data_IF_939807752041
#
_entry.id   IF_939807752041
#
_cell.length_a   1.000
_cell.length_b   1.000
_cell.length_c   1.000
_cell.angle_alpha   90.00
_cell.angle_beta   90.00
_cell.angle_gamma   90.00
#
_symmetry.space_group_name_H-M   'P 1'
#
loop_
_entity.id
_entity.type
_entity.pdbx_description
1 polymer ?
#
# COMPACT_ATOMS: atom_id res chain seq x y z
N UNK A 1 -4.76 17.48 -42.38
CA UNK A 1 -4.05 16.23 -41.26
C UNK A 1 -4.78 17.22 -39.34
N UNK A 2 -5.65 16.64 -38.99
CA UNK A 2 -6.30 16.93 -37.86
C UNK A 2 -4.79 17.29 -36.94
N UNK A 3 -5.09 17.83 -35.77
CA UNK A 3 -3.81 17.45 -34.87
C UNK A 3 -4.80 17.53 -33.45
N UNK A 4 -3.85 15.87 -33.32
CA UNK A 4 -4.56 15.37 -32.26
C UNK A 4 -4.31 16.44 -30.92
N UNK A 5 -5.14 16.76 -30.88
CA UNK A 5 -5.28 17.70 -29.17
C UNK A 5 -5.29 16.14 -27.94
N UNK A 6 -4.23 16.01 -27.55
CA UNK A 6 -4.52 15.20 -26.52
C UNK A 6 -5.65 14.93 -25.42
N UNK A 7 -6.02 14.37 -24.76
CA UNK A 7 -7.45 14.53 -24.31
C UNK A 7 -6.75 14.50 -22.92
N UNK A 8 -7.61 15.98 -22.33
CA UNK A 8 -6.83 16.14 -20.95
C UNK A 8 -6.51 14.79 -19.99
N UNK A 9 -6.02 14.86 -19.14
CA UNK A 9 -6.04 13.53 -18.31
C UNK A 9 -7.06 13.48 -17.28
N UNK A 10 -7.76 12.24 -17.13
CA UNK A 10 -9.46 12.19 -16.45
C UNK A 10 -8.92 12.72 -14.82
N UNK A 11 -9.36 14.20 -14.24
CA UNK A 11 -9.16 14.38 -13.13
C UNK A 11 -9.07 12.99 -11.55
N UNK A 12 -8.06 12.90 -11.19
CA UNK A 12 -7.82 12.16 -9.96
C UNK A 12 -8.93 11.84 -9.04
N UNK A 13 -9.88 11.09 -8.80
CA UNK A 13 -10.54 10.33 -8.00
C UNK A 13 -10.80 11.47 -6.70
N UNK A 14 -12.05 11.51 -5.95
CA UNK A 14 -11.90 12.22 -4.63
C UNK A 14 -10.75 11.80 -3.50
N UNK A 15 -10.29 12.44 -2.96
CA UNK A 15 -9.60 11.82 -1.93
C UNK A 15 -10.27 11.66 -0.97
N UNK A 16 -10.55 10.36 -0.36
CA UNK A 16 -10.69 10.07 0.87
C UNK A 16 -10.12 10.54 1.83
N UNK A 17 -11.24 10.74 3.35
CA UNK A 17 -10.63 11.70 4.47
C UNK A 17 -10.85 10.63 5.34
N UNK A 18 -9.64 10.44 5.73
CA UNK A 18 -9.24 9.32 7.02
C UNK A 18 -9.22 10.57 8.08
N UNK A 19 -10.73 9.53 9.15
CA UNK A 19 -11.84 11.07 10.29
C UNK A 19 -11.39 9.88 11.32
N UNK A 20 -10.56 10.42 12.57
CA UNK A 20 -10.07 9.71 13.74
C UNK A 20 -11.45 9.48 14.30
N UNK A 21 -12.30 10.23 14.04
CA UNK A 21 -13.25 10.09 14.90
C UNK A 21 -14.35 8.85 14.70
N UNK A 22 -14.61 9.08 13.30
CA UNK A 22 -15.56 7.50 12.63
C UNK A 22 -14.72 6.60 12.93
N UNK A 23 -13.74 6.29 12.38
CA UNK A 23 -12.55 4.98 12.99
C UNK A 23 -12.71 4.73 14.58
N UNK A 24 -12.41 5.69 15.40
CA UNK A 24 -12.60 5.20 16.86
C UNK A 24 -13.72 5.24 17.33
N UNK A 25 -15.14 5.03 16.39
CA UNK A 25 -16.35 4.41 16.66
C UNK A 25 -16.73 3.46 15.94
N UNK A 26 -16.02 3.02 15.08
CA UNK A 26 -16.11 1.83 14.67
C UNK A 26 -14.65 0.87 15.26
N UNK A 27 -14.06 1.07 16.00
CA UNK A 27 -12.80 0.46 16.58
C UNK A 27 -13.56 0.12 17.84
N UNK A 28 -14.36 1.28 18.24
CA UNK A 28 -14.89 0.42 19.90
C UNK A 28 -14.39 0.24 20.87
N UNK A 29 -14.12 -0.81 21.97
CA UNK A 29 -13.61 -1.29 22.61
C UNK A 29 -12.33 -2.17 22.39
N UNK A 30 -11.78 -1.68 20.79
CA UNK A 30 -10.30 -2.31 20.53
C UNK A 30 -9.17 -1.42 21.38
N UNK A 31 -8.19 -2.35 21.18
CA UNK A 31 -6.83 -1.92 22.27
C UNK A 31 -6.10 -1.34 20.83
N UNK A 32 -6.11 -2.08 19.74
CA UNK A 32 -4.92 -2.27 18.98
C UNK A 32 -5.83 -1.68 17.59
N UNK A 33 -5.18 -0.43 16.46
CA UNK A 33 -6.27 -0.30 15.23
C UNK A 33 -4.51 -0.30 14.40
N UNK A 34 -4.88 -1.69 13.25
CA UNK A 34 -4.11 -1.53 12.68
C UNK A 34 -4.45 -1.52 11.23
N UNK A 35 -3.84 -0.44 10.59
CA UNK A 35 -4.25 0.42 8.92
C UNK A 35 -3.54 -0.21 8.59
N UNK A 36 -4.38 -0.34 7.15
CA UNK A 36 -3.65 -0.62 5.58
C UNK A 36 -2.86 1.12 5.14
N UNK A 37 -1.98 0.83 4.54
CA UNK A 37 -1.26 1.83 4.03
C UNK A 37 -1.64 2.60 2.68
N UNK A 38 -1.65 1.77 1.42
CA UNK A 38 -2.38 2.38 0.40
C UNK A 38 -3.44 2.38 0.10
N UNK A 39 -4.47 3.41 -0.36
CA UNK A 39 -5.91 4.08 -0.27
C UNK A 39 -6.20 4.02 1.17
N UNK A 40 -5.56 3.68 2.40
CA UNK A 40 -6.13 4.36 3.79
C UNK A 40 -5.30 5.22 4.38
N UNK A 41 -4.06 5.43 4.16
CA UNK A 41 -2.85 6.07 4.52
C UNK A 41 -2.16 7.15 3.38
N UNK A 42 -2.28 6.72 2.40
CA UNK A 42 -1.84 7.14 1.09
C UNK A 42 -2.21 7.08 -0.09
N UNK A 43 -2.62 7.72 -0.73
CA UNK A 43 -3.73 7.92 -2.30
C UNK A 43 -2.63 6.70 -2.90
N UNK A 44 -3.56 5.92 -3.98
CA UNK A 44 -2.86 5.57 -5.10
C UNK A 44 -3.86 5.95 -5.71
N UNK A 45 -3.05 5.95 -7.03
CA UNK A 45 -4.03 5.92 -8.58
C UNK A 45 -2.98 4.87 -9.52
N UNK A 46 -3.42 3.45 -9.97
CA UNK A 46 -2.99 2.79 -10.34
C UNK A 46 -2.59 2.81 -12.03
N UNK A 47 -3.31 3.96 -12.34
CA UNK A 47 -3.31 4.51 -13.78
C UNK A 47 -1.91 5.35 -14.51
N UNK A 48 -2.06 5.94 -13.14
CA UNK A 48 -0.37 6.71 -13.59
C UNK A 48 1.26 5.83 -13.45
N UNK A 49 1.02 4.70 -13.05
CA UNK A 49 1.91 4.02 -13.40
C UNK A 49 1.91 2.89 -14.59
N UNK A 50 0.65 3.19 -14.99
CA UNK A 50 0.40 2.36 -16.51
C UNK A 50 0.35 3.46 -17.41
N UNK A 51 -0.01 4.89 -17.39
CA UNK A 51 0.84 5.59 -18.21
C UNK A 51 2.16 5.73 -17.98
N UNK A 52 3.20 5.84 -17.14
CA UNK A 52 4.54 5.74 -17.12
C UNK A 52 5.08 4.82 -17.99
N UNK A 53 4.67 3.58 -17.70
CA UNK A 53 5.58 2.43 -18.33
C UNK A 53 5.00 2.75 -19.77
N UNK A 54 3.61 3.21 -20.27
CA UNK A 54 3.68 3.27 -21.49
C UNK A 54 4.19 4.05 -22.11
N UNK A 55 4.67 5.51 -21.66
CA UNK A 55 5.91 6.63 -22.06
C UNK A 55 6.96 6.32 -22.03
N UNK A 56 7.84 4.84 -21.37
CA UNK A 56 8.67 4.08 -20.65
C UNK A 56 8.95 3.26 -21.91
N UNK A 57 7.83 3.02 -23.18
CA UNK A 57 7.67 2.07 -24.19
C UNK A 57 7.58 0.50 -23.74
N UNK A 58 6.73 0.33 -23.01
CA UNK A 58 6.02 -0.55 -22.65
C UNK A 58 5.33 -0.91 -23.71
N UNK A 59 5.24 -1.95 -24.37
CA UNK A 59 4.16 -3.27 -25.49
C UNK A 59 2.70 -3.11 -25.18
N UNK A 60 2.25 -2.93 -26.04
CA UNK A 60 0.72 -2.35 -25.96
C UNK A 60 -0.03 -3.63 -25.31
N UNK A 61 0.51 -4.55 -25.58
CA UNK A 61 0.02 -6.26 -24.66
C UNK A 61 0.40 -6.04 -23.00
N UNK A 62 0.90 -5.44 -22.77
CA UNK A 62 1.53 -5.18 -21.30
C UNK A 62 0.63 -3.97 -20.94
N UNK A 63 -0.33 -4.72 -19.76
CA UNK A 63 -0.55 -3.72 -18.62
C UNK A 63 -0.29 -3.77 -17.55
N UNK A 64 0.16 -2.93 -16.44
CA UNK A 64 0.98 -2.84 -15.54
C UNK A 64 -0.24 -3.78 -14.48
N UNK A 65 -1.67 -3.85 -14.39
CA UNK A 65 -2.33 -4.79 -13.84
C UNK A 65 -1.97 -6.56 -14.02
N UNK A 66 -2.18 -6.73 -15.62
CA UNK A 66 -1.20 -7.93 -16.05
C UNK A 66 0.18 -8.41 -15.56
N UNK A 67 1.06 -7.88 -15.22
CA UNK A 67 2.23 -8.04 -14.40
C UNK A 67 1.13 -8.38 -12.93
N UNK A 68 0.26 -7.90 -12.40
CA UNK A 68 -0.07 -7.88 -10.99
C UNK A 68 -1.03 -9.40 -11.45
N UNK A 69 -1.85 -9.81 -12.31
CA UNK A 69 -2.47 -10.39 -12.20
C UNK A 69 -2.36 -11.87 -13.08
N UNK A 70 -1.51 -11.60 -14.13
CA UNK A 70 -0.76 -13.12 -14.95
C UNK A 70 0.58 -13.58 -14.65
N UNK A 71 1.58 -13.13 -14.32
CA UNK A 71 2.27 -13.42 -13.31
C UNK A 71 2.07 -13.04 -11.56
N UNK A 72 1.08 -13.57 -11.08
CA UNK A 72 0.60 -14.05 -9.93
C UNK A 72 1.77 -14.28 -8.89
N UNK A 73 3.32 -14.90 -9.63
CA UNK A 73 4.17 -14.75 -8.71
C UNK A 73 5.14 -13.32 -8.70
N UNK A 74 5.66 -12.58 -9.52
CA UNK A 74 6.00 -11.61 -9.14
C UNK A 74 5.82 -10.00 -8.50
N UNK A 75 4.65 -9.94 -8.77
CA UNK A 75 3.84 -9.35 -7.88
C UNK A 75 4.22 -9.50 -6.17
N UNK A 76 3.35 -10.65 -6.12
CA UNK A 76 3.34 -11.86 -4.88
C UNK A 76 4.61 -11.78 -4.15
N UNK A 77 5.87 -12.08 -4.94
CA UNK A 77 7.25 -12.32 -4.91
C UNK A 77 7.81 -11.10 -4.33
N UNK A 78 8.03 -9.99 -5.10
CA UNK A 78 8.31 -8.68 -4.42
C UNK A 78 7.61 -8.60 -2.99
N UNK A 79 6.25 -8.73 -2.80
CA UNK A 79 5.49 -8.04 -1.74
C UNK A 79 5.93 -9.47 -0.40
N UNK A 80 6.52 -10.60 -0.72
CA UNK A 80 6.97 -11.52 0.04
C UNK A 80 8.57 -11.36 0.36
N UNK A 81 9.35 -10.44 -0.53
CA UNK A 81 11.09 -10.63 -0.56
C UNK A 81 11.31 -12.29 -1.07
N UNK A 82 10.03 -12.39 -1.89
CA UNK A 82 10.85 -13.73 -2.57
C UNK A 82 11.72 -13.51 -3.79
N UNK A 83 12.02 -12.22 -4.40
CA UNK A 83 12.36 -11.81 -5.47
C UNK A 83 13.23 -10.35 -5.30
N UNK A 84 14.02 -10.50 -5.42
CA UNK A 84 15.24 -9.33 -5.39
C UNK A 84 14.60 -7.80 -6.65
N UNK A 85 15.06 -7.02 -5.74
CA UNK A 85 14.14 -5.74 -6.40
C UNK A 85 14.58 -5.81 -7.86
N UNK A 86 15.58 -6.44 -8.39
CA UNK A 86 16.82 -6.08 -9.54
C UNK A 86 15.91 -6.94 -10.65
N UNK A 87 15.38 -8.48 -10.09
CA UNK A 87 14.55 -9.82 -10.30
C UNK A 87 13.28 -9.02 -11.06
N UNK A 88 12.84 -8.62 -10.41
CA UNK A 88 11.71 -7.78 -10.48
C UNK A 88 11.50 -6.70 -11.51
N UNK A 89 12.71 -5.93 -11.41
CA UNK A 89 13.05 -4.55 -12.64
C UNK A 89 12.69 -5.46 -14.43
N UNK A 90 13.59 -6.98 -14.10
CA UNK A 90 14.15 -7.98 -15.01
C UNK A 90 12.79 -8.03 -15.61
N UNK A 91 11.48 -8.50 -15.15
CA UNK A 91 10.45 -8.92 -15.46
C UNK A 91 10.02 -7.93 -16.13
N UNK A 92 9.89 -6.25 -15.88
CA UNK A 92 9.40 -5.10 -16.69
C UNK A 92 10.38 -5.22 -17.79
N UNK A 93 11.80 -5.40 -18.37
CA UNK A 93 12.28 -5.12 -19.23
C UNK A 93 11.93 -5.76 -20.30
N UNK A 94 11.57 -7.01 -20.07
CA UNK A 94 10.94 -7.93 -21.02
C UNK A 94 9.81 -7.25 -22.00
N UNK A 95 8.76 -6.48 -21.18
CA UNK A 95 8.05 -6.01 -21.67
C UNK A 95 7.92 -4.93 -22.45
N UNK A 96 9.46 -3.85 -22.74
CA UNK A 96 9.60 -2.73 -22.86
C UNK A 96 10.30 -3.09 -24.52
N UNK A 97 10.66 -2.13 -25.16
CA UNK A 97 10.56 -1.91 -26.48
C UNK A 97 11.73 -1.97 -26.72
N UNK A 98 12.53 -0.88 -25.53
CA UNK A 98 14.17 -0.60 -24.83
C UNK A 98 14.25 -0.29 -24.05
N UNK A 99 15.42 -0.32 -24.16
CA UNK A 99 16.40 -0.86 -22.58
C UNK A 99 16.27 0.48 -21.90
N UNK A 100 15.67 0.02 -20.42
CA UNK A 100 15.50 1.14 -19.71
C UNK A 100 16.29 0.99 -18.72
N UNK A 101 16.83 1.96 -17.69
CA UNK A 101 17.83 1.56 -16.28
C UNK A 101 16.93 1.53 -15.42
N UNK A 102 17.03 1.05 -14.23
CA UNK A 102 16.84 0.71 -12.99
C UNK A 102 16.15 2.18 -12.22
N UNK A 103 16.08 3.30 -12.80
CA UNK A 103 15.92 4.46 -12.23
C UNK A 103 14.35 4.48 -12.96
N UNK A 104 14.25 4.52 -14.25
CA UNK A 104 13.53 4.69 -15.02
C UNK A 104 12.36 3.98 -15.12
N UNK A 105 12.59 2.61 -14.67
CA UNK A 105 11.47 1.55 -13.58
C UNK A 105 10.97 1.89 -12.69
N UNK A 106 11.46 2.17 -11.64
CA UNK A 106 11.17 2.65 -10.75
C UNK A 106 10.42 3.51 -10.53
N UNK A 107 10.57 4.69 -10.97
CA UNK A 107 10.14 6.14 -11.35
C UNK A 107 8.35 5.97 -12.11
N UNK A 108 8.45 4.71 -13.37
CA UNK A 108 7.10 4.17 -13.79
C UNK A 108 6.69 3.69 -12.54
N UNK A 109 6.72 2.54 -11.87
CA UNK A 109 6.02 1.82 -11.19
C UNK A 109 6.09 2.41 -9.58
N UNK A 110 6.53 3.41 -9.42
CA UNK A 110 6.46 4.25 -8.11
C UNK A 110 4.99 6.03 -8.36
N UNK A 111 4.76 5.52 -9.70
CA UNK A 111 4.09 6.73 -10.18
C UNK A 111 2.78 6.85 -10.05
N UNK A 112 2.47 5.41 -9.42
CA UNK A 112 0.77 5.53 -8.68
C UNK A 112 0.85 5.79 -7.30
N UNK A 113 2.14 6.37 -6.09
CA UNK A 113 1.58 6.31 -5.28
C UNK A 113 1.88 7.95 -4.96
N UNK A 114 0.86 8.42 -5.09
CA UNK A 114 0.58 9.93 -4.27
C UNK A 114 0.95 10.42 -3.03
N UNK A 115 0.54 11.98 -2.32
CA UNK A 115 1.22 12.35 -1.60
C UNK A 115 0.50 11.75 -0.29
N UNK A 116 1.05 11.68 1.03
CA UNK A 116 0.51 12.01 2.46
C UNK A 116 -0.03 13.34 2.24
N UNK A 117 -2.09 12.89 3.05
CA UNK A 117 -2.44 14.06 3.32
C UNK A 117 -2.10 15.00 4.21
N UNK A 118 -1.35 16.34 4.26
CA UNK A 118 -1.44 17.50 5.17
C UNK A 118 -2.03 17.12 6.83
N UNK A 119 -3.41 17.11 6.52
CA UNK A 119 -4.05 16.53 7.74
C UNK A 119 -4.15 15.29 8.35
N UNK A 120 -3.67 14.19 7.73
CA UNK A 120 -3.31 13.32 8.43
C UNK A 120 -2.64 12.56 9.39
N UNK A 121 -1.69 13.45 10.04
CA UNK A 121 -0.73 13.35 11.15
C UNK A 121 -1.33 14.00 12.19
N UNK A 122 -2.45 14.99 11.87
CA UNK A 122 -3.64 15.22 12.99
C UNK A 122 -4.57 14.12 13.50
N UNK A 123 -4.94 13.77 12.45
CA UNK A 123 -5.84 12.23 12.71
C UNK A 123 -4.91 11.39 13.32
N UNK A 124 -4.44 10.46 13.18
CA UNK A 124 -3.60 9.85 13.56
C UNK A 124 -2.99 9.87 14.88
N UNK A 125 -2.46 11.66 15.59
CA UNK A 125 -2.26 11.39 17.23
C UNK A 125 -3.69 11.62 17.52
N UNK A 126 -4.73 12.07 16.69
CA UNK A 126 -6.01 11.87 17.51
C UNK A 126 -6.27 10.52 18.01
N UNK A 127 -6.31 9.54 16.86
CA UNK A 127 -6.39 8.50 17.14
C UNK A 127 -5.32 7.40 18.40
N UNK A 128 -4.39 7.75 18.22
CA UNK A 128 -3.02 7.47 19.12
C UNK A 128 -3.41 7.89 20.28
N UNK A 129 -3.92 8.61 20.79
CA UNK A 129 -4.89 9.16 22.56
C UNK A 129 -5.46 7.71 23.21
N UNK A 130 -6.02 7.51 22.54
CA UNK A 130 -6.88 6.19 23.17
C UNK A 130 -6.72 4.83 22.50
N UNK A 131 -5.85 4.63 21.64
CA UNK A 131 -5.39 3.39 20.89
C UNK A 131 -3.77 3.10 20.36
N UNK A 132 -4.18 2.16 20.60
CA UNK A 132 -2.12 1.85 20.12
C UNK A 132 -2.64 1.57 18.47
N UNK A 133 -1.81 2.69 17.52
CA UNK A 133 -2.13 2.21 16.09
C UNK A 133 -0.64 1.54 15.47
N UNK A 134 -1.43 0.74 14.86
CA UNK A 134 0.00 -0.06 13.19
C UNK A 134 -0.32 -0.02 12.79
N UNK A 135 0.46 -0.27 11.71
CA UNK A 135 0.68 -0.71 9.77
C UNK A 135 0.64 -1.82 9.73
N UNK A 136 -0.39 -2.33 8.50
CA UNK A 136 -0.17 -3.41 7.96
C UNK A 136 -0.61 -3.64 6.55
N UNK A 137 0.92 -3.54 5.94
CA UNK A 137 0.58 -2.94 4.02
C UNK A 137 1.14 -4.53 3.81
N UNK A 138 0.57 -4.64 2.75
CA UNK A 138 1.44 -5.38 1.48
C UNK A 138 2.04 -4.53 0.61
N UNK A 139 3.02 -4.25 0.50
CA UNK A 139 4.15 -3.50 -0.46
C UNK A 139 5.60 -4.18 -0.82
N UNK A 140 5.93 -3.34 -1.10
CA UNK A 140 7.39 -3.66 -1.35
C UNK A 140 9.06 -2.76 -1.21
N UNK A 141 9.98 -2.80 -1.07
CA UNK A 141 11.04 -2.07 -1.02
C UNK A 141 11.08 -0.62 -1.97
N UNK A 142 10.94 -1.20 -3.01
CA UNK A 142 10.79 0.18 -3.90
C UNK A 142 10.11 1.05 -3.78
N UNK A 143 8.98 1.05 -2.99
CA UNK A 143 7.74 1.91 -2.98
C UNK A 143 7.71 2.56 -1.48
N UNK A 144 8.00 1.98 -0.75
CA UNK A 144 8.56 2.08 0.76
C UNK A 144 9.96 3.08 0.59
N UNK A 145 11.01 2.88 -0.24
CA UNK A 145 12.22 3.71 -0.55
C UNK A 145 11.55 4.93 -1.15
N UNK A 146 10.74 4.80 -2.40
CA UNK A 146 10.00 6.33 -2.99
C UNK A 146 9.44 6.81 -2.08
N UNK A 147 8.21 6.66 -1.49
CA UNK A 147 7.71 7.11 -0.02
C UNK A 147 9.19 7.70 1.02
N UNK A 148 10.01 7.41 1.48
CA UNK A 148 10.92 7.77 2.35
C UNK A 148 11.33 8.99 1.62
N UNK A 149 12.17 8.76 0.28
CA UNK A 149 12.61 9.87 -0.53
C UNK A 149 11.73 10.84 -0.73
N UNK A 150 10.44 10.79 -0.91
CA UNK A 150 8.96 12.17 -1.12
C UNK A 150 9.15 13.08 0.80
N UNK A 151 9.21 12.15 1.04
CA UNK A 151 8.97 13.03 2.63
C UNK A 151 10.09 13.23 3.13
N UNK A 152 11.60 12.66 2.76
CA UNK A 152 12.56 12.71 3.51
C UNK A 152 12.47 12.71 4.76
N UNK A 153 13.67 11.64 5.48
CA UNK A 153 14.00 10.70 6.43
C UNK A 153 13.01 11.26 7.63
N UNK A 154 13.37 13.16 8.04
CA UNK A 154 12.80 13.41 9.21
C UNK A 154 11.00 13.28 9.20
N UNK A 155 10.36 13.86 7.86
CA UNK A 155 9.17 13.79 8.23
C UNK A 155 8.58 12.31 8.12
N UNK A 156 8.96 10.93 7.07
CA UNK A 156 8.65 9.95 7.57
C UNK A 156 9.28 9.69 9.15
N UNK A 157 10.23 9.62 9.27
CA UNK A 157 10.36 9.45 11.67
C UNK A 157 9.21 9.93 11.93
N UNK A 158 8.96 11.33 11.75
CA UNK A 158 7.76 11.51 12.42
C UNK A 158 6.55 10.75 11.91
N UNK A 159 6.06 10.84 10.95
CA UNK A 159 5.10 9.48 10.75
C UNK A 159 5.20 8.05 11.05
N UNK A 160 6.44 7.57 11.12
CA UNK A 160 6.14 6.14 11.24
C UNK A 160 6.22 6.24 12.82
N UNK A 161 6.07 7.29 13.96
CA UNK A 161 6.19 7.62 15.53
C UNK A 161 5.19 7.67 15.51
N UNK A 162 3.93 8.05 14.94
CA UNK A 162 2.55 7.53 15.62
C UNK A 162 1.86 6.70 14.92
N UNK A 163 3.00 5.12 14.99
CA UNK A 163 2.80 3.99 15.25
C UNK A 163 3.22 3.16 16.34
N UNK A 164 3.26 2.04 16.89
CA UNK A 164 3.64 1.48 17.88
C UNK A 164 4.61 0.36 16.85
N UNK A 165 3.97 -0.39 15.70
CA UNK A 165 4.90 -1.38 15.15
C UNK A 165 3.83 -0.83 13.82
N UNK A 166 5.27 -1.26 12.51
CA UNK A 166 5.05 -1.03 11.35
C UNK A 166 5.34 -2.71 10.42
N UNK A 167 4.45 -3.14 10.15
CA UNK A 167 4.51 -4.75 9.30
C UNK A 167 4.20 -4.24 8.04
N UNK A 168 5.68 -4.59 7.20
CA UNK A 168 5.38 -4.70 5.62
C UNK A 168 5.47 -6.13 5.46
N UNK A 169 4.87 -6.72 4.24
CA UNK A 169 4.38 -7.76 3.93
C UNK A 169 5.99 -8.04 3.48
N UNK A 170 6.88 -7.60 2.79
CA UNK A 170 8.42 -8.05 2.34
C UNK A 170 9.39 -8.38 3.45
N UNK A 171 8.99 -7.63 4.63
CA UNK A 171 9.83 -7.88 6.06
C UNK A 171 9.00 -9.24 6.64
N UNK A 172 8.14 -9.59 6.55
CA UNK A 172 7.58 -10.54 7.28
C UNK A 172 7.41 -12.02 6.27
N UNK A 173 8.13 -11.71 5.16
CA UNK A 173 7.55 -12.91 4.18
C UNK A 173 6.18 -13.66 3.97
N UNK A 174 4.94 -12.76 4.45
CA UNK A 174 4.14 -12.82 4.50
C UNK A 174 3.27 -11.50 3.31
N UNK A 175 1.96 -12.24 3.34
CA UNK A 175 0.84 -10.94 2.34
C UNK A 175 -0.88 -11.44 2.95
N UNK A 176 -1.30 -10.02 2.97
CA UNK A 176 -2.81 -10.50 3.19
C UNK A 176 -3.47 -10.40 1.49
N UNK A 177 -4.29 -11.52 1.45
CA UNK A 177 -5.36 -11.79 2.60
C UNK A 177 -5.01 -13.36 3.59
N UNK A 178 -3.52 -13.97 3.18
CA UNK A 178 -3.43 -15.14 3.78
C UNK A 178 -3.54 -15.12 5.48
N UNK A 179 -4.15 -16.02 5.92
CA UNK A 179 -4.45 -15.99 7.59
C UNK A 179 -3.17 -15.99 8.14
N UNK A 180 -1.77 -16.80 7.99
CA UNK A 180 -0.69 -16.53 8.95
C UNK A 180 0.28 -14.98 8.88
N UNK A 181 -0.40 -13.97 8.04
CA UNK A 181 -0.07 -12.40 8.31
C UNK A 181 -0.60 -11.92 9.45
N UNK A 182 -2.04 -12.38 9.73
CA UNK A 182 -2.84 -12.13 10.92
C UNK A 182 -2.19 -12.55 12.28
N UNK A 183 -1.75 -14.14 12.07
CA UNK A 183 -1.59 -14.62 13.31
C UNK A 183 -0.13 -14.43 13.33
N UNK A 184 0.67 -13.66 12.42
CA UNK A 184 2.18 -13.35 12.84
C UNK A 184 2.00 -12.09 13.36
N UNK A 185 0.80 -11.35 13.27
CA UNK A 185 0.65 -9.90 13.81
C UNK A 185 0.18 -9.97 15.58
N UNK A 186 -0.44 -10.89 15.05
CA UNK A 186 -1.42 -11.06 16.65
C UNK A 186 0.54 -11.94 17.63
N UNK A 187 0.69 -13.20 17.28
CA UNK A 187 2.22 -13.14 17.84
C UNK A 187 2.95 -11.98 18.42
N UNK A 188 3.35 -11.07 17.47
CA UNK A 188 4.17 -10.08 17.40
C UNK A 188 3.77 -9.23 18.95
N UNK A 189 2.08 -8.87 18.63
CA UNK A 189 1.56 -8.12 19.63
C UNK A 189 1.47 -8.61 20.75
N UNK A 190 1.70 -10.30 21.29
CA UNK A 190 1.33 -11.13 22.44
C UNK A 190 -0.20 -11.09 22.77
N UNK A 191 -0.59 -10.71 22.16
CA UNK A 191 -2.46 -10.87 22.14
C UNK A 191 -2.84 -12.76 21.89
N UNK A 192 -3.54 -12.63 23.00
CA UNK A 192 -4.71 -13.72 23.15
C UNK A 192 -6.05 -13.58 23.21
N UNK A 193 -6.49 -12.40 22.98
CA UNK A 193 -8.00 -12.24 21.90
C UNK A 193 -8.00 -11.08 21.33
N UNK A 194 -8.23 -12.25 19.50
CA UNK A 194 -8.19 -11.23 18.38
C UNK A 194 -9.21 -10.22 18.22
N UNK A 195 -10.08 -9.96 18.94
CA UNK A 195 -10.93 -9.48 19.01
C UNK A 195 -10.83 -8.13 19.65
N UNK A 196 -9.46 -7.86 20.13
CA UNK A 196 -8.87 -6.51 20.48
C UNK A 196 -8.63 -5.50 19.58
N UNK A 197 -8.47 -6.13 18.10
CA UNK A 197 -8.11 -5.78 17.25
C UNK A 197 -8.59 -4.90 16.13
N UNK A 198 -8.69 -3.81 16.23
CA UNK A 198 -9.92 -3.30 14.66
C UNK A 198 -8.52 -3.13 13.40
N UNK A 199 -9.03 -3.45 12.46
CA UNK A 199 -8.55 -3.60 10.94
C UNK A 199 -9.15 -2.63 10.73
N UNK A 200 -8.66 -1.49 9.30
CA UNK A 200 -8.93 -0.99 8.26
C UNK A 200 -8.54 -1.20 7.20
N UNK A 201 -9.13 -1.59 5.72
CA UNK A 201 -8.40 -1.63 4.52
C UNK A 201 -9.41 -1.43 3.58
N UNK A 202 -8.62 -1.25 2.37
CA UNK A 202 -9.33 -0.54 1.11
C UNK A 202 -9.97 -2.29 0.34
N UNK A 203 -9.22 -3.27 0.82
CA UNK A 203 -9.87 -4.42 0.54
C UNK A 203 -10.54 -5.06 1.07
N UNK A 204 -11.33 -5.70 0.03
CA UNK A 204 -12.68 -6.38 0.78
C UNK A 204 -11.74 -7.95 1.02
N UNK A 205 -11.13 -8.55 0.38
CA UNK A 205 -10.96 -9.81 0.64
C UNK A 205 -9.77 -10.18 1.78
N UNK A 206 -9.07 -8.80 2.38
CA UNK A 206 -8.01 -8.65 3.50
C UNK A 206 -9.32 -8.32 4.12
N UNK A 207 -10.06 -7.53 4.36
CA UNK A 207 -11.26 -7.02 5.66
C UNK A 207 -11.78 -8.71 5.85
N UNK A 208 -12.38 -9.69 5.35
CA UNK A 208 -12.94 -10.35 5.16
C UNK A 208 -12.26 -11.49 6.01
N UNK A 209 -10.69 -11.72 5.52
CA UNK A 209 -9.94 -12.37 6.12
C UNK A 209 -9.53 -12.53 7.70
N UNK A 210 -9.04 -10.72 8.00
CA UNK A 210 -9.58 -10.12 9.14
C UNK A 210 -10.27 -10.68 10.38
N UNK A 211 -11.86 -10.31 9.61
CA UNK A 211 -12.64 -11.10 10.25
C UNK A 211 -12.91 -12.76 10.76
N UNK A 212 -12.44 -13.48 9.56
CA UNK A 212 -12.72 -14.62 9.99
C UNK A 212 -11.48 -15.34 10.66
N UNK A 213 -10.27 -14.47 10.97
CA UNK A 213 -8.93 -14.48 12.25
C UNK A 213 -9.68 -14.37 13.37
N UNK A 214 -10.81 -13.41 13.62
CA UNK A 214 -11.04 -13.03 14.85
C UNK A 214 -11.09 -11.83 14.65
N UNK A 215 -10.80 -10.77 14.15
CA UNK A 215 -10.18 -9.09 14.91
C UNK A 215 -11.73 -8.94 13.88
N UNK A 216 -11.87 -7.84 15.08
CA UNK A 216 -12.71 -6.92 14.19
C UNK A 216 -12.05 -5.74 12.85
N UNK A 217 -12.86 -5.64 11.79
CA UNK A 217 -12.77 -4.86 10.59
C UNK A 217 -13.82 -4.58 9.79
N UNK A 218 -13.12 -3.08 8.98
CA UNK A 218 -14.32 -2.26 8.09
C UNK A 218 -13.30 -2.26 7.07
N UNK A 219 -14.37 -2.34 5.49
CA UNK A 219 -13.39 -1.65 4.43
C UNK A 219 -13.26 -0.02 4.18
N UNK A 220 -12.90 0.59 4.14
CA UNK A 220 -12.69 1.90 4.21
C UNK A 220 -12.82 2.26 2.49
N UNK A 221 -14.19 2.76 2.17
CA UNK A 221 -14.54 2.66 0.80
C UNK A 221 -15.00 4.01 0.72
#
# INVERSE_FOLDING_TARGET
>A
MPLFTPALPAPLPPIRRFRAHEIAEWAGDARHIVLDFGKVLIDIEPRLSAEAFTALGARPTFTVGELGYQTHNAYQAIETDAISSAEFRGGFRQHLRYAAADSSIDRAWNALLLDLQPWLMGQLRALGQNYTLHILSNTNRIHIDEVKRRLGLRAYAEFTRCFQNVFYSYDLGLRKPDPSIYQAVDRHLGLKDPSQVFFLDDNAANVEAALQHGWKAKQFI
#
